data_IF_618672874011
#
_entry.id   IF_618672874011
#
_cell.length_a   1.000
_cell.length_b   1.000
_cell.length_c   1.000
_cell.angle_alpha   90.00
_cell.angle_beta   90.00
_cell.angle_gamma   90.00
#
_symmetry.space_group_name_H-M   'P 1'
#
loop_
_entity.id
_entity.type
_entity.pdbx_description
1 polymer ?
#
# COMPACT_ATOMS: atom_id res chain seq x y z
N UNK A 1 -2.56 30.93 3.09
CA UNK A 1 -1.64 30.39 2.28
C UNK A 1 -2.08 28.83 2.65
N UNK A 2 -2.40 28.30 3.81
CA UNK A 2 -2.94 27.03 4.38
C UNK A 2 -4.14 26.55 3.81
N UNK A 3 -4.46 27.77 3.73
CA UNK A 3 -6.25 27.02 3.14
C UNK A 3 -5.81 26.89 1.49
N UNK A 4 -5.02 27.63 0.63
CA UNK A 4 -4.85 27.32 -0.90
C UNK A 4 -4.40 26.01 -0.98
N UNK A 5 -3.13 25.82 0.14
CA UNK A 5 -2.32 24.46 0.20
C UNK A 5 -3.40 23.53 0.45
N UNK A 6 -4.61 23.48 1.52
CA UNK A 6 -5.48 22.45 1.50
C UNK A 6 -6.13 22.85 0.33
N UNK A 7 -6.98 23.52 -0.05
CA UNK A 7 -7.79 23.36 -1.46
C UNK A 7 -6.77 23.04 -2.41
N UNK A 8 -5.68 22.92 -2.67
CA UNK A 8 -5.20 22.72 -4.28
C UNK A 8 -4.72 21.08 -3.99
N UNK A 9 -4.61 20.62 -2.31
CA UNK A 9 -4.23 19.08 -2.31
C UNK A 9 -5.77 18.63 -2.26
N UNK A 10 -6.83 19.16 -1.95
CA UNK A 10 -8.02 18.25 -2.46
C UNK A 10 -8.24 18.33 -3.27
N UNK A 11 -8.30 19.46 -4.30
CA UNK A 11 -8.62 19.42 -5.81
C UNK A 11 -7.54 18.57 -6.55
N UNK A 12 -6.19 18.54 -6.12
CA UNK A 12 -5.49 17.04 -6.39
C UNK A 12 -6.02 15.94 -6.37
N UNK A 13 -6.23 15.48 -4.94
CA UNK A 13 -7.07 14.46 -4.70
C UNK A 13 -8.76 13.97 -5.41
N UNK A 14 -9.28 14.90 -5.64
CA UNK A 14 -10.45 14.59 -6.20
C UNK A 14 -10.56 14.27 -7.90
N UNK A 15 -9.62 14.89 -8.36
CA UNK A 15 -9.07 14.79 -9.88
C UNK A 15 -8.16 13.76 -10.22
N UNK A 16 -7.54 13.11 -9.06
CA UNK A 16 -7.02 11.92 -8.97
C UNK A 16 -8.08 10.75 -8.37
N UNK A 17 -9.22 10.69 -8.55
CA UNK A 17 -10.15 10.16 -7.60
C UNK A 17 -10.24 8.64 -8.18
N UNK A 18 -10.03 8.43 -9.51
CA UNK A 18 -10.14 7.06 -10.14
C UNK A 18 -9.25 5.94 -9.93
N UNK A 19 -7.55 6.96 -10.18
CA UNK A 19 -6.39 6.38 -9.38
C UNK A 19 -6.55 5.52 -8.11
N UNK A 20 -6.90 6.68 -7.50
CA UNK A 20 -7.13 6.40 -5.39
C UNK A 20 -8.09 5.36 -5.67
N UNK A 21 -8.85 5.26 -6.33
CA UNK A 21 -10.07 4.42 -5.52
C UNK A 21 -10.67 3.38 -6.65
N UNK A 22 -10.08 3.29 -8.19
CA UNK A 22 -10.77 2.46 -9.19
C UNK A 22 -9.59 1.72 -9.71
N UNK A 23 -8.21 1.71 -8.93
CA UNK A 23 -7.14 1.12 -9.92
C UNK A 23 -7.09 -0.30 -9.37
N UNK A 24 -7.22 -1.20 -10.52
CA UNK A 24 -7.44 -2.50 -10.38
C UNK A 24 -6.38 -3.26 -10.25
N UNK A 25 -4.81 -2.56 -9.92
CA UNK A 25 -3.62 -3.05 -9.81
C UNK A 25 -3.44 -2.79 -8.04
N UNK A 26 -4.23 -1.96 -7.48
CA UNK A 26 -3.64 -1.55 -5.95
C UNK A 26 -4.41 -2.76 -5.48
N UNK A 27 -3.93 -3.47 -4.42
CA UNK A 27 -4.31 -4.33 -3.65
C UNK A 27 -5.36 -3.44 -2.75
N UNK A 28 -6.71 -3.95 -2.81
CA UNK A 28 -7.84 -3.68 -2.28
C UNK A 28 -9.00 -4.84 -1.59
N UNK A 29 -8.95 -4.26 -0.24
CA UNK A 29 -9.57 -5.11 0.40
C UNK A 29 -10.89 -4.74 1.17
N UNK A 30 -11.97 -5.64 1.28
CA UNK A 30 -13.25 -4.98 1.44
C UNK A 30 -14.52 -5.20 0.39
N UNK A 31 -15.47 -4.69 0.62
CA UNK A 31 -16.81 -4.81 -0.35
C UNK A 31 -16.42 -3.87 -1.51
N UNK A 32 -16.90 -4.22 -2.77
CA UNK A 32 -16.40 -3.89 -4.13
C UNK A 32 -17.95 -2.87 -4.26
N UNK A 33 -18.51 -2.50 -3.12
CA UNK A 33 -19.40 -1.87 -3.44
C UNK A 33 -19.62 -0.39 -2.26
N UNK A 34 -18.42 -0.32 -1.64
CA UNK A 34 -17.92 0.01 -0.31
C UNK A 34 -18.56 1.51 -1.07
N UNK A 35 -19.04 2.30 0.45
CA UNK A 35 -19.01 3.83 -0.33
C UNK A 35 -18.09 4.72 -0.26
N UNK A 36 -17.30 4.39 0.77
CA UNK A 36 -15.84 4.78 1.30
C UNK A 36 -14.42 3.91 1.32
N UNK A 37 -13.90 4.70 1.04
CA UNK A 37 -12.27 4.05 0.39
C UNK A 37 -11.56 4.75 1.06
N UNK A 38 -11.10 3.82 2.03
CA UNK A 38 -9.70 4.60 3.16
C UNK A 38 -7.94 4.10 1.96
N UNK A 39 -7.34 4.62 1.81
CA UNK A 39 -6.51 4.68 1.09
C UNK A 39 -4.84 4.68 1.70
N UNK A 40 -4.36 3.83 1.89
CA UNK A 40 -2.64 3.84 2.47
C UNK A 40 -1.50 3.75 1.73
N UNK A 41 -0.92 5.33 1.50
CA UNK A 41 0.65 5.21 0.60
C UNK A 41 1.78 4.43 1.41
N UNK A 42 1.91 3.76 1.64
CA UNK A 42 3.47 3.17 2.39
C UNK A 42 4.47 2.16 2.03
N UNK A 43 5.62 2.46 3.37
CA UNK A 43 7.00 1.57 2.84
C UNK A 43 6.99 0.67 3.89
N UNK A 44 7.44 -0.38 3.77
CA UNK A 44 7.40 -1.61 4.44
C UNK A 44 8.79 -1.18 5.70
N UNK A 45 9.44 -0.87 5.37
CA UNK A 45 10.40 -0.12 6.01
C UNK A 45 10.62 1.07 7.00
N UNK A 46 9.32 1.71 6.24
CA UNK A 46 9.06 3.20 7.06
C UNK A 46 8.45 2.88 8.56
N UNK A 47 8.96 3.10 9.64
CA UNK A 47 8.72 2.91 11.08
C UNK A 47 7.45 3.04 11.52
N UNK A 48 7.14 4.50 11.27
CA UNK A 48 6.06 5.09 11.19
C UNK A 48 4.65 4.31 10.45
N UNK A 49 4.68 3.44 9.43
CA UNK A 49 4.24 2.82 8.87
C UNK A 49 3.64 1.63 9.86
N UNK A 50 5.03 1.03 9.71
CA UNK A 50 4.93 -0.10 10.92
C UNK A 50 4.11 -0.09 12.50
N UNK A 51 4.26 1.11 13.05
CA UNK A 51 3.20 1.70 14.41
C UNK A 51 1.63 1.77 13.71
N UNK A 52 1.39 2.26 12.16
CA UNK A 52 0.25 2.64 11.62
C UNK A 52 -0.39 0.56 11.45
N UNK A 53 0.69 0.01 11.09
CA UNK A 53 -0.59 -1.70 10.28
C UNK A 53 -1.22 -1.70 11.65
N UNK A 54 -0.86 -2.36 12.65
CA UNK A 54 -1.99 -2.50 13.64
C UNK A 54 -2.95 -1.53 14.07
N UNK A 55 -2.72 -0.76 13.82
CA UNK A 55 -4.54 0.11 14.52
C UNK A 55 -4.91 -0.18 13.05
N UNK A 56 -4.74 -0.37 11.69
CA UNK A 56 -5.27 -0.29 10.71
C UNK A 56 -6.19 -2.00 10.43
N UNK A 57 -5.11 -2.71 10.72
CA UNK A 57 -5.95 -3.87 11.11
C UNK A 57 -6.88 -3.71 11.56
N UNK A 58 -6.91 -3.34 12.69
CA UNK A 58 -8.02 -2.87 14.02
C UNK A 58 -9.30 -2.29 12.89
N UNK A 59 -9.09 -1.56 12.23
CA UNK A 59 -9.93 0.06 11.11
C UNK A 59 -10.73 -1.09 10.23
N UNK A 60 -9.93 -2.00 9.80
CA UNK A 60 -10.66 -3.25 8.21
C UNK A 60 -11.71 -3.87 9.59
N UNK A 61 -11.14 -4.53 10.94
CA UNK A 61 -11.93 -5.26 11.21
C UNK A 61 -13.43 -4.39 12.02
N UNK A 62 -13.04 -3.05 12.27
CA UNK A 62 -14.20 -2.50 12.94
C UNK A 62 -15.22 -1.60 11.90
N UNK A 63 -14.70 -1.84 10.23
CA UNK A 63 -15.53 -1.12 9.43
C UNK A 63 -15.76 -2.22 8.00
N UNK A 64 -16.19 -3.15 8.38
CA UNK A 64 -16.89 -4.23 6.97
C UNK A 64 -16.84 -3.85 6.05
N UNK A 65 -17.91 -2.33 5.77
CA UNK A 65 -18.45 -2.04 4.85
C UNK A 65 -17.52 -1.33 3.90
N UNK A 66 -16.18 -0.56 4.78
CA UNK A 66 -15.35 0.15 3.84
C UNK A 66 -14.49 -0.28 3.27
N UNK A 67 -14.13 -0.04 2.40
CA UNK A 67 -13.41 -0.63 0.99
C UNK A 67 -11.82 0.15 1.36
N UNK A 68 -10.57 -0.61 1.49
CA UNK A 68 -9.38 0.36 1.48
C UNK A 68 -8.47 -0.68 0.44
N UNK A 69 -7.49 0.61 0.45
CA UNK A 69 -6.93 0.25 -0.97
C UNK A 69 -5.35 1.13 -0.36
N UNK A 70 -4.18 -0.49 -0.97
CA UNK A 70 -3.05 -0.26 -0.24
C UNK A 70 -2.32 0.15 -1.24
N UNK A 71 -1.40 1.54 -1.72
CA UNK A 71 -0.73 1.81 -1.96
C UNK A 71 0.89 1.60 -2.16
N UNK A 72 1.10 0.44 -2.46
CA UNK A 72 3.04 0.18 -2.57
C UNK A 72 3.67 1.76 -2.58
N UNK A 73 4.49 2.47 -1.81
CA UNK A 73 5.11 3.47 -2.16
C UNK A 73 6.50 3.26 -1.77
N UNK A 74 7.64 2.23 -2.47
CA UNK A 74 8.73 2.08 -1.43
C UNK A 74 9.94 3.74 -1.57
N UNK A 75 9.18 4.08 -0.97
CA UNK A 75 10.01 5.79 -1.01
C UNK A 75 11.43 5.32 -0.56
N UNK A 76 11.99 4.31 0.88
CA UNK A 76 13.16 3.91 0.67
C UNK A 76 13.99 3.10 -0.04
N UNK A 77 13.89 2.84 -1.28
CA UNK A 77 13.97 1.70 -2.35
C UNK A 77 15.24 2.14 -2.69
N UNK A 78 15.60 3.15 -3.01
CA UNK A 78 17.05 3.78 -3.06
C UNK A 78 18.26 3.47 -2.42
N UNK A 79 17.91 3.52 -0.99
CA UNK A 79 18.60 3.16 0.01
C UNK A 79 18.55 2.06 0.78
N UNK A 80 17.57 1.18 0.49
CA UNK A 80 17.59 -0.03 0.95
C UNK A 80 16.56 -0.95 0.03
N UNK A 81 17.45 -1.75 -0.98
CA UNK A 81 16.51 -2.61 -1.56
C UNK A 81 15.62 -3.34 -1.51
N UNK A 82 15.40 -3.62 -0.03
CA UNK A 82 14.54 -4.38 0.37
C UNK A 82 12.99 -3.86 0.50
N UNK A 83 12.77 -2.57 0.74
CA UNK A 83 11.28 -1.82 0.33
C UNK A 83 11.13 -2.04 -0.86
N UNK A 84 11.55 -2.27 -2.22
CA UNK A 84 11.75 -2.22 -3.17
C UNK A 84 11.04 -3.55 -3.56
N UNK A 85 12.07 -4.81 -3.50
CA UNK A 85 11.51 -5.87 -3.14
C UNK A 85 10.00 -6.00 -2.17
N UNK A 86 10.18 -5.80 -0.94
CA UNK A 86 9.12 -5.99 -0.53
C UNK A 86 7.99 -5.65 -0.74
N UNK A 87 7.85 -4.22 -1.46
CA UNK A 87 6.43 -4.09 -2.60
C UNK A 87 6.30 -4.86 -3.78
N UNK A 88 7.47 -5.26 -4.23
CA UNK A 88 7.24 -5.88 -5.39
C UNK A 88 6.32 -7.15 -5.38
N UNK A 89 6.88 -7.70 -3.89
CA UNK A 89 6.42 -8.76 -3.95
C UNK A 89 5.00 -8.76 -3.11
N UNK A 90 4.74 -7.90 -2.97
CA UNK A 90 3.48 -7.59 -2.46
C UNK A 90 2.14 -7.57 -3.40
N UNK A 91 2.66 -6.62 -4.66
CA UNK A 91 2.03 -6.34 -5.58
C UNK A 91 1.85 -7.88 -6.32
N UNK A 92 2.72 -8.78 -6.66
CA UNK A 92 2.58 -10.05 -7.39
C UNK A 92 2.22 -11.10 -6.51
N UNK A 93 1.76 -11.06 -5.47
CA UNK A 93 1.28 -11.96 -4.27
C UNK A 93 -0.53 -11.61 -4.58
N UNK A 94 -0.73 -9.93 -4.38
CA UNK A 94 -2.23 -9.45 -5.04
C UNK A 94 -2.74 -10.36 -6.16
N UNK A 95 -2.10 -10.23 -7.31
CA UNK A 95 -2.04 -10.87 -8.60
C UNK A 95 -2.39 -12.16 -8.53
N UNK A 96 -1.35 -12.69 -7.85
CA UNK A 96 -1.38 -14.49 -8.06
C UNK A 96 -2.74 -14.75 -6.96
N UNK A 97 -2.83 -14.04 -6.11
CA UNK A 97 -3.16 -14.60 -4.34
C UNK A 97 -5.03 -13.90 -4.22
N UNK A 98 -5.06 -12.95 -4.44
CA UNK A 98 -5.97 -11.94 -4.31
C UNK A 98 -5.24 -11.25 -2.57
N UNK A 99 -6.52 -10.81 -2.21
CA UNK A 99 -6.37 -9.71 -0.96
C UNK A 99 -6.19 -10.30 0.45
N UNK A 100 -6.75 -11.41 0.63
CA UNK A 100 -6.72 -12.45 2.29
C UNK A 100 -5.23 -12.45 1.69
N UNK A 101 -4.54 -12.96 1.02
CA UNK A 101 -3.15 -13.25 0.29
C UNK A 101 -1.92 -11.98 0.70
N UNK A 102 -2.72 -11.16 0.19
CA UNK A 102 -2.08 -9.86 0.12
C UNK A 102 -2.10 -9.61 1.85
N UNK A 103 -3.05 -9.15 2.42
CA UNK A 103 -3.04 -8.66 3.95
C UNK A 103 -2.43 -9.88 4.92
N UNK A 104 -2.09 -10.94 5.04
CA UNK A 104 -1.28 -11.92 5.19
C UNK A 104 0.13 -11.41 5.13
N UNK A 105 0.33 -11.46 4.26
CA UNK A 105 1.91 -11.15 3.71
C UNK A 105 2.34 -9.57 4.01
N UNK A 106 1.43 -8.37 3.89
CA UNK A 106 1.35 -7.19 4.61
C UNK A 106 1.76 -7.20 5.79
N UNK A 107 0.73 -7.75 6.71
CA UNK A 107 0.88 -8.08 8.28
C UNK A 107 1.91 -8.45 8.43
N UNK A 108 2.09 -9.58 8.14
CA UNK A 108 3.68 -10.33 8.37
C UNK A 108 4.76 -9.96 8.01
N UNK A 109 4.80 -9.01 7.23
CA UNK A 109 6.08 -8.34 6.94
C UNK A 109 6.33 -7.27 8.13
N UNK A 110 5.20 -6.23 8.57
CA UNK A 110 5.13 -5.39 9.68
C UNK A 110 5.08 -6.36 10.83
N UNK A 111 5.07 -7.38 11.31
CA UNK A 111 4.87 -8.17 12.38
C UNK A 111 6.50 -8.70 12.70
N UNK A 112 7.45 -8.90 11.57
CA UNK A 112 8.42 -9.16 12.06
C UNK A 112 9.16 -7.79 12.94
N UNK A 113 9.04 -6.72 12.98
CA UNK A 113 9.48 -5.42 13.65
C UNK A 113 10.46 -4.72 12.91
N UNK A 114 11.01 -5.82 11.95
CA UNK A 114 12.21 -5.32 11.08
C UNK A 114 12.23 -4.04 10.41
N UNK A 115 12.08 -2.87 10.46
CA UNK A 115 11.89 -1.82 9.44
C UNK A 115 13.53 -0.79 9.68
N UNK A 116 13.69 -0.01 8.72
CA UNK A 116 14.71 1.18 8.91
C UNK A 116 15.61 0.63 8.43
N UNK A 117 15.89 0.24 7.51
CA UNK A 117 16.97 -0.98 6.71
C UNK A 117 17.50 -2.52 7.85
N UNK A 118 16.18 -2.60 8.44
CA UNK A 118 16.73 -4.04 8.98
C UNK A 118 15.69 -5.26 8.32
N UNK A 119 14.70 -5.03 7.25
CA UNK A 119 14.28 -6.35 6.60
C UNK A 119 14.92 -6.65 5.70
N UNK A 120 14.90 -8.04 5.75
CA UNK A 120 15.86 -9.17 4.96
C UNK A 120 14.94 -9.55 4.12
N UNK A 121 15.79 -9.82 2.54
CA UNK A 121 15.36 -10.68 1.76
C UNK A 121 14.56 -11.51 2.42
N UNK A 122 14.97 -12.75 3.27
CA UNK A 122 14.47 -13.66 4.37
C UNK A 122 13.39 -13.55 4.83
N UNK A 123 13.35 -12.40 5.17
CA UNK A 123 11.94 -11.68 5.86
C UNK A 123 10.54 -11.85 4.80
N UNK A 124 11.01 -11.04 3.89
CA UNK A 124 10.49 -11.10 2.80
C UNK A 124 9.58 -12.44 2.19
N UNK A 125 10.82 -13.27 1.83
CA UNK A 125 10.57 -14.79 1.13
C UNK A 125 9.81 -15.87 1.99
N UNK A 126 10.26 -15.65 3.63
CA UNK A 126 9.52 -16.19 4.72
C UNK A 126 7.76 -15.68 4.58
N UNK A 127 7.66 -14.13 4.60
CA UNK A 127 5.95 -14.05 4.59
C UNK A 127 5.52 -14.78 3.09
N UNK A 128 6.40 -14.13 1.63
CA UNK A 128 5.59 -15.38 0.80
C UNK A 128 5.20 -16.46 0.89
N UNK A 129 6.41 -17.10 1.34
CA UNK A 129 6.27 -18.84 1.18
C UNK A 129 4.58 -18.86 2.28
N UNK A 130 4.72 -18.51 3.00
CA UNK A 130 3.18 -18.71 3.89
C UNK A 130 1.79 -18.46 3.33
N UNK A 131 1.51 -17.32 2.07
CA UNK A 131 0.91 -17.28 1.49
C UNK A 131 0.74 -18.23 -0.02
N UNK A 132 1.74 -19.11 0.03
CA UNK A 132 2.28 -19.98 -1.28
C UNK A 132 2.42 -19.11 -2.65
N UNK A 133 3.24 -18.45 -2.36
CA UNK A 133 3.68 -17.14 -3.65
C UNK A 133 4.19 -18.12 -4.57
N UNK A 134 4.32 -18.48 -5.55
CA UNK A 134 4.91 -18.36 -6.56
C UNK A 134 5.73 -17.16 -7.49
N UNK A 135 7.43 -17.48 -6.93
CA UNK A 135 8.09 -16.37 -7.64
C UNK A 135 8.20 -16.80 -9.51
N UNK A 136 8.24 -18.14 -9.55
CA UNK A 136 8.57 -17.99 -11.08
C UNK A 136 7.49 -17.76 -12.22
N UNK A 137 5.82 -17.57 -11.54
CA UNK A 137 5.11 -16.89 -12.30
C UNK A 137 4.69 -15.80 -11.87
N UNK A 138 5.72 -15.06 -10.95
CA UNK A 138 5.16 -13.06 -11.06
C UNK A 138 5.34 -12.28 -12.54
N UNK A 139 4.27 -11.72 -12.25
CA UNK A 139 4.76 -10.18 -13.27
C UNK A 139 4.90 -9.44 -12.40
N UNK A 140 5.28 -8.53 -13.86
CA UNK A 140 6.17 -7.51 -13.87
C UNK A 140 5.44 -6.34 -13.01
N UNK A 141 5.61 -5.82 -11.89
CA UNK A 141 4.97 -5.10 -11.33
C UNK A 141 5.84 -3.68 -11.00
N UNK A 142 6.53 -3.74 -11.85
CA UNK A 142 7.41 -1.98 -11.97
C UNK A 142 6.91 -1.29 -12.61
N UNK A 143 5.79 -1.25 -13.71
CA UNK A 143 4.84 -0.22 -13.90
C UNK A 143 3.53 0.50 -13.19
N UNK A 144 3.18 -0.16 -12.27
CA UNK A 144 2.40 -0.29 -11.35
C UNK A 144 3.02 0.38 -10.48
N UNK A 145 3.91 0.01 -9.62
CA UNK A 145 5.01 0.61 -8.80
C UNK A 145 5.07 2.33 -9.41
N UNK A 146 5.54 2.55 -10.55
CA UNK A 146 5.83 3.62 -11.28
C UNK A 146 4.49 4.70 -10.88
N UNK A 147 3.55 4.44 -11.36
CA UNK A 147 2.20 5.14 -11.46
C UNK A 147 1.94 5.50 -9.86
N UNK A 148 2.45 4.67 -9.43
CA UNK A 148 1.95 4.86 -7.97
C UNK A 148 2.53 5.90 -7.05
N UNK A 149 4.27 6.04 -7.38
CA UNK A 149 4.82 7.22 -7.22
C UNK A 149 4.68 8.26 -7.87
N UNK A 150 4.13 8.41 -9.08
CA UNK A 150 3.51 9.52 -9.72
C UNK A 150 2.36 10.03 -9.33
N UNK A 151 1.69 9.36 -8.99
CA UNK A 151 0.31 9.55 -8.33
C UNK A 151 0.80 10.30 -6.80
N UNK A 152 1.65 9.75 -6.73
CA UNK A 152 1.59 10.30 -4.80
C UNK A 152 2.46 11.57 -5.06
N UNK A 153 3.21 11.82 -5.93
CA UNK A 153 4.13 12.87 -6.07
C UNK A 153 2.80 14.31 -6.57
N UNK A 154 2.11 13.63 -7.34
CA UNK A 154 0.72 14.86 -7.97
C UNK A 154 -0.27 15.15 -7.25
N UNK A 155 -0.64 14.37 -6.30
CA UNK A 155 -1.68 14.75 -5.20
C UNK A 155 -0.80 15.70 -3.86
N UNK A 156 0.70 15.58 -3.98
CA UNK A 156 1.33 16.65 -3.02
C UNK A 156 2.02 15.50 -1.50
N UNK A 157 1.85 14.15 -1.76
CA UNK A 157 2.92 13.55 -0.72
C UNK A 157 4.13 14.03 -0.43
N UNK A 158 4.71 13.80 0.88
CA UNK A 158 5.81 13.91 0.78
C UNK A 158 6.66 12.84 1.74
N UNK A 159 5.95 12.04 1.91
CA UNK A 159 6.54 11.02 3.03
C UNK A 159 5.65 9.63 2.60
N UNK A 160 5.52 8.83 4.30
CA UNK A 160 4.71 7.70 4.40
C UNK A 160 4.53 7.76 5.96
N UNK A 161 3.50 7.41 6.39
CA UNK A 161 2.24 6.84 5.60
C UNK A 161 1.62 7.90 5.06
N UNK A 162 1.08 7.93 3.88
CA UNK A 162 -0.22 8.95 3.58
C UNK A 162 -1.47 7.97 3.70
N UNK A 163 -2.22 8.92 4.12
CA UNK A 163 -3.87 8.29 4.15
C UNK A 163 -4.70 9.01 3.78
N UNK A 164 -5.61 8.36 3.06
CA UNK A 164 -6.66 9.64 2.34
C UNK A 164 -8.05 8.43 2.64
N UNK A 165 -8.81 9.30 3.15
CA UNK A 165 -10.35 8.65 3.27
C UNK A 165 -10.91 9.45 2.27
N UNK A 166 -11.92 8.86 1.40
CA UNK A 166 -12.56 9.65 0.54
C UNK A 166 -13.82 8.62 -0.24
N UNK A 167 -14.43 9.37 -0.61
CA UNK A 167 -16.26 8.22 -1.05
C UNK A 167 -15.61 7.52 -2.36
N UNK A 168 -15.97 6.12 -2.61
CA UNK A 168 -15.60 5.43 -3.55
C UNK A 168 -16.33 5.94 -4.89
N UNK A 169 -15.58 6.19 -6.18
CA UNK A 169 -16.14 7.08 -7.12
C UNK A 169 -16.45 5.06 -8.12
#
# INVERSE_FOLDING_TARGET
QQQQQASAATQAVLKNAAALTQDKNTPTYGPKEGKVTVIEFFDYQCVYCSRLAPVMEQVIKENPQTRFAFKEWPIFGSRWETSLAAAKTGLQIYQQKGAEAYLTYHNGIYSTGHNEGKLTAADIQQQAKKVNFDAGKAADVEPALESINQLAQEIGLSGTPGVIVMPTT
#
